data_IF_403079450517
#
_entry.id   IF_403079450517
#
_cell.length_a   1.000
_cell.length_b   1.000
_cell.length_c   1.000
_cell.angle_alpha   90.00
_cell.angle_beta   90.00
_cell.angle_gamma   90.00
#
_symmetry.space_group_name_H-M   'P 1'
#
loop_
_entity.id
_entity.type
_entity.pdbx_description
1 polymer ?
#
# COMPACT_ATOMS: atom_id res chain seq x y z
N UNK A 1 1.32 -9.05 19.34
CA UNK A 1 1.33 -7.91 18.32
C UNK A 1 2.71 -8.56 17.54
N UNK A 2 2.85 -10.00 17.15
CA UNK A 2 4.61 -10.79 16.71
C UNK A 2 4.02 -12.11 15.93
N UNK A 3 2.55 -11.90 15.24
CA UNK A 3 2.41 -13.02 14.25
C UNK A 3 1.69 -12.22 13.26
N UNK A 4 2.67 -11.97 12.14
CA UNK A 4 2.30 -12.43 10.61
C UNK A 4 3.25 -11.93 9.85
N UNK A 5 4.07 -13.40 9.00
CA UNK A 5 4.43 -12.99 7.70
C UNK A 5 3.25 -13.26 6.67
N UNK A 6 2.58 -13.23 6.73
CA UNK A 6 1.08 -13.05 6.22
C UNK A 6 -0.21 -12.56 6.57
N UNK A 7 0.00 -11.11 7.33
CA UNK A 7 -1.51 -10.19 7.59
C UNK A 7 -1.26 -10.02 6.54
N UNK A 8 -2.16 -10.23 5.70
CA UNK A 8 -2.94 -9.46 4.59
C UNK A 8 -3.80 -8.54 4.98
N UNK A 9 -3.02 -7.97 5.41
CA UNK A 9 -3.36 -6.06 6.43
C UNK A 9 -4.12 -5.50 4.86
N UNK A 10 -5.34 -4.60 4.82
CA UNK A 10 -6.49 -4.80 5.72
C UNK A 10 -6.85 -5.79 6.33
N UNK A 11 -7.55 -6.03 7.57
CA UNK A 11 -8.97 -6.85 7.55
C UNK A 11 -9.82 -6.29 8.38
N UNK A 12 -10.72 -6.85 8.32
CA UNK A 12 -12.04 -6.38 9.33
C UNK A 12 -13.00 -7.25 9.93
N UNK A 13 -13.18 -6.99 11.46
CA UNK A 13 -14.19 -7.99 11.96
C UNK A 13 -15.39 -7.30 12.62
N UNK A 14 -16.38 -7.89 11.43
CA UNK A 14 -17.56 -7.43 12.13
C UNK A 14 -18.69 -9.16 12.37
N UNK A 15 -19.11 -8.58 13.67
CA UNK A 15 -19.73 -10.12 14.12
C UNK A 15 -19.11 -10.77 14.45
N UNK A 16 -18.96 -11.94 13.43
CA UNK A 16 -18.36 -13.35 13.94
C UNK A 16 -18.17 -13.08 12.65
N UNK A 17 -17.44 -12.62 11.51
CA UNK A 17 -16.43 -12.88 10.00
C UNK A 17 -15.45 -11.88 10.35
N UNK A 18 -14.66 -12.25 9.90
CA UNK A 18 -13.12 -11.61 9.76
C UNK A 18 -12.86 -11.61 7.78
N UNK A 19 -13.00 -10.44 7.60
CA UNK A 19 -12.57 -10.50 6.02
C UNK A 19 -11.47 -9.94 5.65
N UNK A 20 -10.33 -10.24 4.87
CA UNK A 20 -9.24 -9.87 4.67
C UNK A 20 -8.85 -9.21 3.04
N UNK A 21 -7.65 -8.37 3.37
CA UNK A 21 -7.72 -7.70 1.80
C UNK A 21 -8.60 -7.10 1.31
N UNK A 22 -8.25 -6.08 0.59
CA UNK A 22 -9.08 -4.30 0.29
C UNK A 22 -10.28 -4.91 -0.63
N UNK A 23 -10.14 -5.65 -1.39
CA UNK A 23 -11.31 -6.00 -2.07
C UNK A 23 -12.63 -6.86 -1.51
N UNK A 24 -12.01 -7.60 -0.70
CA UNK A 24 -12.99 -8.55 -0.09
C UNK A 24 -13.74 -7.68 1.04
N UNK A 25 -12.82 -6.77 1.66
CA UNK A 25 -13.33 -5.58 2.69
C UNK A 25 -14.59 -4.63 1.72
N UNK A 26 -14.37 -4.33 0.41
CA UNK A 26 -15.11 -3.58 -0.06
C UNK A 26 -16.16 -3.95 -0.61
N UNK A 27 -16.12 -5.61 -0.83
CA UNK A 27 -17.29 -6.64 -1.67
C UNK A 27 -18.61 -6.52 -0.15
N UNK A 28 -17.42 -6.51 0.74
CA UNK A 28 -18.17 -6.74 2.44
C UNK A 28 -19.21 -5.75 3.00
N UNK A 29 -18.67 -4.88 2.93
CA UNK A 29 -19.33 -3.60 2.93
C UNK A 29 -20.33 -3.03 2.22
N UNK A 30 -20.19 -3.11 0.58
CA UNK A 30 -21.48 -2.58 -0.10
C UNK A 30 -22.14 -4.02 0.20
N UNK A 31 -21.86 -5.63 0.21
CA UNK A 31 -23.16 -6.33 0.63
C UNK A 31 -23.61 -5.84 2.18
N UNK A 32 -23.58 -4.78 2.84
CA UNK A 32 -23.98 -4.50 4.01
C UNK A 32 -24.91 -3.30 3.85
N UNK A 33 -24.76 -2.56 2.29
CA UNK A 33 -25.53 -1.24 2.08
C UNK A 33 -24.50 -0.23 2.39
N UNK A 34 -23.10 -0.57 2.60
CA UNK A 34 -21.76 1.14 3.01
C UNK A 34 -20.96 0.81 1.34
N UNK A 35 -21.37 1.71 0.66
CA UNK A 35 -20.33 1.91 -0.74
C UNK A 35 -19.92 3.18 -0.45
N UNK A 36 -18.69 3.27 -1.03
CA UNK A 36 -18.52 5.19 -1.60
C UNK A 36 -18.67 5.42 -2.93
N UNK A 37 -18.55 4.52 -3.75
CA UNK A 37 -19.10 4.63 -4.70
C UNK A 37 -19.69 4.50 -5.47
N UNK A 38 -21.04 4.54 -4.85
CA UNK A 38 -22.69 4.19 -5.62
C UNK A 38 -23.15 4.91 -6.37
N UNK A 39 -22.31 6.30 -6.29
CA UNK A 39 -22.12 7.53 -7.14
C UNK A 39 -22.27 7.74 -8.34
N UNK A 40 -21.06 6.87 -8.42
CA UNK A 40 -20.40 6.34 -9.68
C UNK A 40 -21.00 6.23 -11.08
N UNK A 41 -20.93 6.49 -11.95
CA UNK A 41 -21.09 5.86 -13.45
C UNK A 41 -20.51 4.67 -13.65
N UNK A 42 -21.02 3.53 -14.61
CA UNK A 42 -20.36 2.17 -14.76
C UNK A 42 -18.76 2.25 -15.18
N UNK A 43 -18.08 3.49 -16.14
CA UNK A 43 -17.11 4.01 -16.64
C UNK A 43 -16.36 4.27 -15.62
N UNK A 44 -16.74 5.65 -14.66
CA UNK A 44 -15.85 5.40 -13.30
C UNK A 44 -15.54 4.50 -12.02
N UNK A 45 -16.69 3.37 -12.18
CA UNK A 45 -16.11 2.46 -11.86
C UNK A 45 -15.46 1.44 -12.21
N UNK A 46 -15.02 1.41 -13.39
CA UNK A 46 -14.15 1.07 -14.06
C UNK A 46 -13.27 1.35 -14.10
N UNK A 47 -12.85 2.39 -14.21
CA UNK A 47 -11.33 3.48 -13.87
C UNK A 47 -10.97 3.22 -12.40
N UNK A 48 -12.04 3.50 -11.24
CA UNK A 48 -11.64 3.40 -10.20
C UNK A 48 -11.15 1.96 -9.87
N UNK A 49 -11.68 1.24 -10.06
CA UNK A 49 -10.31 -0.34 -10.46
C UNK A 49 -9.51 -0.36 -10.44
N UNK A 50 -9.03 -0.08 -11.88
CA UNK A 50 -8.13 -0.22 -12.45
C UNK A 50 -6.95 1.04 -12.05
N UNK A 51 -7.48 2.19 -11.33
CA UNK A 51 -6.19 2.83 -10.65
C UNK A 51 -6.12 2.32 -9.18
N UNK A 52 -6.68 1.27 -9.01
CA UNK A 52 -6.50 1.04 -7.18
C UNK A 52 -5.87 -0.59 -8.19
N UNK A 53 -6.10 -1.05 -8.64
CA UNK A 53 -5.04 -2.12 -8.93
C UNK A 53 -3.91 -1.76 -9.21
N UNK A 54 -3.51 -0.63 -10.24
CA UNK A 54 -2.50 -0.18 -10.69
C UNK A 54 -1.70 0.19 -9.32
N UNK A 55 -2.31 0.51 -8.44
CA UNK A 55 -1.66 1.31 -7.77
C UNK A 55 -1.45 -0.13 -6.58
N UNK A 56 -1.86 -1.03 -6.12
CA UNK A 56 -2.01 -2.00 -5.17
C UNK A 56 -0.68 -2.56 -6.06
N UNK A 57 -0.66 -3.39 -6.79
CA UNK A 57 0.33 -3.75 -7.48
C UNK A 57 1.74 -3.30 -7.99
N UNK A 58 1.77 -2.16 -8.16
CA UNK A 58 2.96 -1.40 -8.26
C UNK A 58 3.55 -1.43 -6.12
N UNK A 59 2.92 -1.09 -5.48
CA UNK A 59 3.45 -1.34 -4.38
C UNK A 59 3.42 -2.29 -3.43
N UNK A 60 2.90 -3.31 -3.60
CA UNK A 60 3.29 -4.39 -3.57
C UNK A 60 3.87 -4.91 -4.12
N UNK A 61 4.45 -4.67 -5.43
CA UNK A 61 5.68 -5.23 -6.10
C UNK A 61 6.83 -4.39 -5.65
N UNK A 62 6.78 -3.12 -5.55
CA UNK A 62 7.72 -2.58 -5.12
C UNK A 62 8.31 -3.24 -3.63
N UNK A 63 7.33 -3.05 -2.30
CA UNK A 63 7.68 -3.55 -1.08
C UNK A 63 8.26 -4.89 -1.01
N UNK A 64 8.04 -6.16 -1.82
CA UNK A 64 8.61 -7.65 -1.77
C UNK A 64 9.93 -7.46 -2.58
N UNK A 65 9.77 -6.43 -3.43
CA UNK A 65 11.27 -6.12 -4.24
C UNK A 65 12.30 -5.81 -2.99
N UNK A 66 11.83 -4.19 -2.33
CA UNK A 66 13.09 -3.89 -1.29
C UNK A 66 13.21 -5.00 -0.37
N UNK A 67 12.15 -5.59 0.35
CA UNK A 67 12.11 -6.52 1.59
C UNK A 67 13.46 -7.85 1.23
N UNK A 68 12.89 -8.46 -0.09
CA UNK A 68 13.60 -9.73 -0.28
C UNK A 68 14.49 -9.61 -1.65
N UNK A 69 14.37 -8.80 -2.41
CA UNK A 69 15.17 -8.39 -3.71
C UNK A 69 16.97 -7.65 -3.31
N UNK A 70 16.63 -6.27 -2.53
CA UNK A 70 17.41 -5.43 -1.81
C UNK A 70 18.32 -6.61 -0.76
N UNK A 71 19.67 -7.29 -0.92
CA UNK A 71 20.52 -7.96 -0.02
C UNK A 71 20.40 -7.42 0.83
N UNK A 72 20.60 -6.25 1.27
CA UNK A 72 21.09 -5.30 2.75
C UNK A 72 19.78 -5.29 3.12
N UNK A 73 18.86 -5.39 2.88
CA UNK A 73 16.99 -5.31 3.56
C UNK A 73 17.04 -6.80 3.79
N UNK A 74 17.02 -7.57 2.94
CA UNK A 74 16.82 -9.10 3.09
C UNK A 74 17.65 -9.72 4.37
N UNK A 75 19.10 -9.20 4.31
CA UNK A 75 19.93 -9.86 5.40
C UNK A 75 19.79 -9.12 6.77
N UNK A 76 19.51 -8.31 6.89
CA UNK A 76 19.45 -7.27 8.23
C UNK A 76 18.00 -7.08 9.28
N UNK A 77 16.77 -7.10 8.10
CA UNK A 77 15.94 -6.65 8.59
C UNK A 77 14.83 -7.71 8.20
N UNK A 78 14.45 -8.09 7.12
CA UNK A 78 13.80 -9.30 6.19
C UNK A 78 13.42 -10.60 6.88
N UNK A 79 14.93 -11.27 6.56
CA UNK A 79 15.07 -12.31 6.72
C UNK A 79 14.91 -12.50 8.66
N UNK A 80 15.86 -11.96 9.75
CA UNK A 80 15.65 -11.99 10.98
C UNK A 80 13.87 -11.57 11.18
N UNK A 81 13.28 -11.15 10.76
CA UNK A 81 11.95 -10.38 10.98
C UNK A 81 11.08 -11.44 10.85
N UNK A 82 11.40 -12.23 9.29
CA UNK A 82 10.18 -13.50 8.63
C UNK A 82 10.32 -14.53 9.91
N UNK A 83 11.89 -14.66 10.18
CA UNK A 83 12.20 -15.95 10.89
C UNK A 83 12.17 -16.13 12.39
N UNK A 84 11.77 -14.62 12.92
CA UNK A 84 11.88 -15.14 14.48
C UNK A 84 10.77 -15.76 15.35
N UNK A 85 9.82 -16.42 14.99
CA UNK A 85 8.75 -17.36 15.11
C UNK A 85 8.43 -18.91 15.05
N UNK A 86 9.85 -18.84 14.51
CA UNK A 86 10.13 -20.58 13.89
C UNK A 86 11.73 -20.78 14.64
N UNK A 87 11.18 -22.40 15.48
CA UNK A 87 12.86 -22.68 15.37
C UNK A 87 14.08 -22.96 14.96
N UNK A 88 14.89 -23.41 14.65
CA UNK A 88 16.26 -23.94 13.98
C UNK A 88 15.68 -25.60 13.71
N UNK A 89 15.96 -25.90 12.56
CA UNK A 89 16.59 -25.53 11.26
C UNK A 89 15.55 -24.53 10.31
N UNK A 90 14.13 -25.13 10.60
CA UNK A 90 13.00 -24.44 10.00
C UNK A 90 13.18 -22.99 9.66
N UNK A 91 13.20 -22.02 10.35
CA UNK A 91 13.41 -20.93 10.16
C UNK A 91 14.43 -20.05 8.71
N UNK A 92 15.72 -20.78 8.85
CA UNK A 92 16.55 -20.36 7.59
C UNK A 92 15.75 -21.40 6.63
N UNK A 93 14.68 -22.27 6.20
CA UNK A 93 15.01 -22.83 4.84
C UNK A 93 13.33 -22.29 4.42
N UNK A 94 12.62 -21.67 5.87
CA UNK A 94 11.62 -21.25 5.68
C UNK A 94 11.61 -19.72 5.08
N UNK A 95 12.55 -19.07 5.21
CA UNK A 95 13.15 -17.39 5.12
C UNK A 95 14.17 -17.61 3.53
N UNK A 96 14.71 -18.29 3.71
CA UNK A 96 15.05 -19.07 1.73
C UNK A 96 14.08 -19.31 0.87
N UNK A 97 13.63 -20.29 0.74
CA UNK A 97 12.27 -20.64 0.40
C UNK A 97 11.38 -19.64 0.21
N UNK A 98 11.36 -18.49 0.81
CA UNK A 98 10.24 -17.09 0.61
C UNK A 98 11.03 -16.35 -0.30
N UNK A 99 12.53 -16.05 -0.06
CA UNK A 99 13.28 -15.18 -0.81
C UNK A 99 13.43 -15.79 -2.17
N UNK A 100 13.17 -16.19 -2.60
CA UNK A 100 13.56 -17.71 -3.63
C UNK A 100 12.45 -17.44 -4.48
N UNK A 101 11.17 -17.64 -3.93
CA UNK A 101 9.19 -17.42 -4.70
C UNK A 101 9.79 -16.08 -4.97
N UNK A 102 9.84 -14.74 -4.02
CA UNK A 102 9.67 -13.65 -4.31
C UNK A 102 10.44 -13.36 -5.28
N UNK A 103 11.99 -13.75 -5.69
CA UNK A 103 12.42 -13.51 -7.13
C UNK A 103 12.24 -14.07 -8.40
N UNK A 104 11.32 -14.89 -7.81
CA UNK A 104 10.54 -16.03 -8.73
C UNK A 104 9.57 -14.98 -9.82
N UNK A 105 9.12 -14.37 -8.42
CA UNK A 105 7.90 -13.72 -8.89
C UNK A 105 8.14 -12.24 -9.52
N UNK A 106 9.53 -11.61 -8.80
CA UNK A 106 10.23 -10.18 -9.94
C UNK A 106 10.70 -10.95 -11.10
N UNK A 107 11.22 -12.10 -11.05
CA UNK A 107 11.44 -12.58 -12.87
C UNK A 107 10.20 -12.31 -13.52
N UNK A 108 9.00 -12.90 -13.23
CA UNK A 108 7.95 -13.15 -14.26
C UNK A 108 7.28 -11.77 -14.26
N UNK A 109 7.87 -10.85 -13.38
CA UNK A 109 6.91 -9.51 -13.99
C UNK A 109 7.81 -8.48 -14.62
N UNK A 110 9.34 -9.30 -14.77
CA UNK A 110 10.49 -8.34 -15.57
C UNK A 110 11.16 -7.33 -14.62
N UNK A 111 11.39 -7.57 -13.19
CA UNK A 111 11.94 -7.12 -12.27
C UNK A 111 13.06 -7.83 -11.99
N UNK A 112 13.57 -8.44 -12.26
CA UNK A 112 14.79 -9.43 -11.67
C UNK A 112 16.22 -8.87 -12.01
N UNK A 113 16.38 -7.74 -13.02
CA UNK A 113 17.37 -7.08 -12.72
C UNK A 113 17.44 -5.61 -12.06
N UNK A 114 16.33 -5.22 -12.17
CA UNK A 114 16.29 -4.05 -11.57
C UNK A 114 17.34 -3.40 -10.40
N UNK A 115 17.71 -2.28 -9.94
CA UNK A 115 18.00 -1.57 -9.41
C UNK A 115 17.27 -1.16 -8.69
N UNK A 116 17.40 -0.48 -6.87
CA UNK A 116 16.78 -0.21 -6.26
C UNK A 116 16.04 1.39 -6.73
N UNK A 117 16.92 2.23 -7.42
CA UNK A 117 16.79 3.47 -8.22
C UNK A 117 15.33 3.26 -8.78
N UNK A 118 15.43 2.18 -9.76
CA UNK A 118 14.66 1.77 -10.93
C UNK A 118 13.58 1.77 -10.44
N UNK A 119 13.30 0.88 -9.34
CA UNK A 119 12.10 0.41 -8.86
C UNK A 119 11.16 1.58 -8.00
N UNK A 120 12.19 2.78 -7.38
CA UNK A 120 11.80 4.07 -7.14
C UNK A 120 11.23 4.98 -7.90
N UNK A 121 11.49 4.87 -9.34
CA UNK A 121 11.11 5.67 -10.34
C UNK A 121 9.90 4.71 -10.96
N UNK A 122 9.57 3.02 -10.87
CA UNK A 122 8.39 2.76 -11.23
C UNK A 122 7.79 3.66 -10.50
N UNK A 123 7.70 3.24 -9.18
CA UNK A 123 6.86 3.83 -8.08
C UNK A 123 6.41 5.32 -8.37
N UNK A 124 7.31 6.09 -8.57
CA UNK A 124 7.20 7.31 -8.78
C UNK A 124 6.46 7.82 -10.51
N UNK A 125 6.65 7.03 -11.07
CA UNK A 125 5.65 6.70 -12.16
C UNK A 125 4.00 6.52 -12.24
N UNK A 126 3.71 5.59 -11.14
CA UNK A 126 2.68 5.10 -10.29
C UNK A 126 1.79 6.71 -9.68
N UNK A 127 3.15 7.01 -9.29
CA UNK A 127 2.70 8.85 -8.66
C UNK A 127 1.94 9.76 -9.25
N UNK A 128 3.01 9.86 -10.63
CA UNK A 128 2.56 10.73 -11.71
C UNK A 128 1.51 10.17 -11.88
N UNK A 129 0.48 9.03 -12.37
CA UNK A 129 -0.58 8.63 -13.00
C UNK A 129 -1.43 8.96 -12.15
N UNK A 130 -1.32 9.03 -10.44
CA UNK A 130 -1.93 9.45 -9.99
C UNK A 130 -2.31 10.91 -10.07
N UNK A 131 -0.90 11.55 -9.40
CA UNK A 131 -1.37 13.18 -10.05
C UNK A 131 -1.89 13.73 -10.90
N UNK A 132 -1.50 12.68 -12.09
CA UNK A 132 -2.50 13.39 -13.59
C UNK A 132 -4.18 13.18 -13.40
N UNK A 133 -4.28 11.74 -12.42
CA UNK A 133 -5.98 11.69 -12.51
C UNK A 133 -6.83 12.48 -11.54
N UNK A 134 -6.16 12.78 -10.26
CA UNK A 134 -6.35 13.40 -9.50
C UNK A 134 -6.01 15.40 -9.69
N UNK A 135 -5.42 16.04 -10.67
CA UNK A 135 -5.56 16.74 -11.40
C UNK A 135 -5.29 18.01 -10.35
N UNK A 136 -6.48 19.27 -10.53
CA UNK A 136 -6.67 20.45 -9.56
C UNK A 136 -7.97 19.64 -8.55
N UNK A 137 -8.23 18.39 -8.58
CA UNK A 137 -9.61 17.92 -7.63
C UNK A 137 -9.36 17.78 -6.64
N UNK A 138 -10.70 17.60 -5.61
CA UNK A 138 -10.56 17.49 -4.10
C UNK A 138 -10.18 15.70 -4.20
N UNK A 139 -10.76 15.29 -4.73
CA UNK A 139 -11.21 13.48 -4.84
C UNK A 139 -10.55 13.31 -6.19
N UNK A 140 -10.20 11.93 -6.29
CA UNK A 140 -10.33 11.51 -7.65
C UNK A 140 -11.14 11.11 -8.39
N UNK A 141 -12.42 11.67 -8.37
CA UNK A 141 -13.81 11.50 -8.93
C UNK A 141 -14.63 12.67 -8.66
N UNK A 142 -14.14 13.99 -8.01
CA UNK A 142 -14.79 15.36 -7.67
C UNK A 142 -15.62 15.33 -6.50
N UNK A 143 -16.76 14.46 -6.23
CA UNK A 143 -17.97 15.03 -5.17
C UNK A 143 -17.55 14.85 -4.09
N UNK A 144 -16.60 13.06 -4.00
CA UNK A 144 -16.75 12.76 -2.81
C UNK A 144 -15.57 11.29 -2.44
N UNK A 145 -14.93 11.27 -1.30
CA UNK A 145 -14.10 10.27 -1.63
C UNK A 145 -14.67 9.12 -1.61
N UNK A 146 -14.02 8.15 -2.53
CA UNK A 146 -14.13 6.84 -2.52
C UNK A 146 -13.09 5.68 -2.53
N UNK A 147 -12.79 4.83 -2.58
CA UNK A 147 -12.39 3.50 -2.33
C UNK A 147 -10.74 3.70 -2.50
N UNK A 148 -11.03 4.42 -3.68
CA UNK A 148 -9.58 4.76 -4.13
C UNK A 148 -8.85 6.31 -3.67
N UNK A 149 -9.17 6.99 -3.01
CA UNK A 149 -8.83 8.44 -2.20
C UNK A 149 -8.23 7.31 -0.88
N UNK A 150 -9.22 6.61 0.10
CA UNK A 150 -8.97 6.00 1.65
C UNK A 150 -7.99 4.95 1.16
N UNK A 151 -7.64 4.68 -0.09
CA UNK A 151 -6.37 3.51 -0.60
C UNK A 151 -4.99 4.27 -0.63
N UNK A 152 -5.52 5.77 -2.13
CA UNK A 152 -4.07 6.29 -2.31
C UNK A 152 -3.81 6.95 -0.86
N UNK A 153 -4.26 7.23 -0.17
CA UNK A 153 -4.53 8.03 1.11
C UNK A 153 -3.14 7.53 1.91
N UNK A 154 -3.74 6.09 2.14
CA UNK A 154 -3.23 5.21 3.22
C UNK A 154 -1.69 4.68 3.10
N UNK A 155 -1.50 4.69 1.68
CA UNK A 155 -0.20 4.33 0.39
C UNK A 155 0.84 5.74 0.84
N UNK A 156 0.48 6.77 0.29
CA UNK A 156 1.17 7.97 0.45
C UNK A 156 1.74 8.10 1.65
N UNK A 157 0.29 8.03 2.90
CA UNK A 157 0.52 8.89 4.48
C UNK A 157 2.04 7.83 4.70
N UNK A 158 1.33 6.53 4.06
CA UNK A 158 2.41 5.30 5.14
C UNK A 158 3.92 5.45 4.22
N UNK A 159 3.99 6.09 3.19
CA UNK A 159 5.46 6.10 2.28
C UNK A 159 5.83 7.81 3.30
N UNK A 160 5.27 8.34 3.42
CA UNK A 160 5.55 9.56 3.78
C UNK A 160 6.18 9.95 5.54
N UNK A 161 5.36 9.02 6.05
CA UNK A 161 5.66 8.99 7.51
C UNK A 161 6.56 7.53 7.93
N UNK A 162 6.45 7.25 7.49
CA UNK A 162 7.60 5.76 7.64
C UNK A 162 8.77 6.24 7.62
N UNK A 163 9.63 5.75 8.66
CA UNK A 163 11.43 5.88 8.63
C UNK A 163 11.96 4.88 7.96
N UNK A 164 12.25 5.09 6.52
CA UNK A 164 12.72 3.54 5.80
C UNK A 164 13.98 3.71 6.12
N UNK A 165 15.52 2.66 5.48
CA UNK A 165 16.44 2.81 5.52
C UNK A 165 17.27 4.38 4.05
N UNK A 166 15.84 4.58 3.25
CA UNK A 166 16.19 5.59 2.44
C UNK A 166 15.04 6.09 2.77
N UNK A 167 15.21 7.38 2.38
CA UNK A 167 14.56 8.33 2.17
C UNK A 167 14.00 8.86 0.63
N UNK A 168 14.72 8.24 -0.05
CA UNK A 168 14.83 8.35 -1.74
C UNK A 168 13.37 8.32 -2.23
N UNK A 169 12.58 7.20 -1.80
CA UNK A 169 10.84 6.68 -2.22
C UNK A 169 10.02 7.87 -1.87
N UNK A 170 10.17 8.70 -0.44
CA UNK A 170 9.75 9.44 0.07
C UNK A 170 9.64 11.08 -0.57
N UNK A 171 10.96 11.45 -0.89
CA UNK A 171 11.25 12.13 -1.14
C UNK A 171 10.99 12.62 -3.26
N UNK A 172 10.72 11.41 -3.89
CA UNK A 172 10.10 11.00 -5.18
C UNK A 172 8.61 11.67 -5.05
N UNK A 173 7.82 10.88 -3.75
CA UNK A 173 6.78 11.26 -3.45
C UNK A 173 6.56 12.90 -3.47
N UNK A 174 7.29 13.37 -2.83
CA UNK A 174 7.04 14.80 -2.39
C UNK A 174 7.33 15.70 -3.40
N UNK A 175 7.91 15.64 -4.48
CA UNK A 175 7.52 15.98 -5.47
C UNK A 175 7.17 16.15 -6.04
N UNK A 176 5.50 15.50 -6.07
CA UNK A 176 3.99 15.63 -6.31
C UNK A 176 2.71 16.80 -5.44
N UNK A 177 3.67 17.69 -5.42
CA UNK A 177 2.42 18.75 -4.48
C UNK A 177 1.28 18.54 -4.48
N UNK A 178 0.16 18.26 -5.68
CA UNK A 178 -0.93 18.36 -5.60
C UNK A 178 -1.38 16.83 -4.84
N UNK A 179 -0.53 15.85 -4.87
CA UNK A 179 -0.53 14.49 -3.90
C UNK A 179 -0.56 14.82 -2.57
N UNK A 180 0.71 15.63 -2.24
CA UNK A 180 0.95 16.27 -0.83
C UNK A 180 -0.68 16.98 -0.20
N UNK A 181 -0.94 17.90 -1.04
CA UNK A 181 -1.66 18.77 -0.48
C UNK A 181 -3.32 17.45 -0.49
N UNK A 182 -3.74 17.00 -1.28
CA UNK A 182 -4.92 15.37 -0.91
C UNK A 182 -4.66 14.77 0.25
N UNK A 183 -3.15 14.25 0.35
CA UNK A 183 -3.11 13.52 1.79
C UNK A 183 -3.10 14.48 3.15
N UNK A 184 -2.68 15.65 3.19
CA UNK A 184 -3.09 16.71 4.36
C UNK A 184 -4.23 17.15 4.53
N UNK A 185 -5.44 17.36 3.23
CA UNK A 185 -6.52 17.08 3.34
C UNK A 185 -7.36 16.14 3.90
N UNK A 186 -7.27 14.69 3.43
CA UNK A 186 -7.43 13.90 4.12
C UNK A 186 -7.51 13.95 5.67
N UNK A 187 -5.92 13.71 5.73
CA UNK A 187 -5.46 13.66 7.24
C UNK A 187 -6.44 15.25 7.86
N UNK A 188 -6.37 15.99 7.57
CA UNK A 188 -7.39 17.20 8.30
C UNK A 188 -8.70 16.84 8.78
N UNK A 189 -8.99 16.43 7.66
CA UNK A 189 -11.30 16.01 7.49
C UNK A 189 -11.36 15.06 8.43
N UNK A 190 -10.81 13.59 8.45
CA UNK A 190 -10.77 12.54 8.59
C UNK A 190 -9.97 12.25 10.01
N UNK A 191 -8.65 12.80 10.13
CA UNK A 191 -8.37 12.29 11.69
C UNK A 191 -7.72 13.35 12.39
N UNK A 192 -7.71 15.06 12.34
CA UNK A 192 -7.41 15.69 13.25
C UNK A 192 -8.37 15.85 14.55
N UNK A 193 -9.72 15.71 13.95
CA UNK A 193 -10.88 15.78 15.16
C UNK A 193 -11.08 14.59 16.18
N UNK A 194 -10.44 13.81 16.06
CA UNK A 194 -10.07 12.52 17.19
C UNK A 194 -8.73 12.71 17.43
N UNK A 195 -7.98 13.66 17.70
CA UNK A 195 -7.43 13.73 18.91
C UNK A 195 -7.11 14.54 19.98
N UNK A 196 -8.48 14.99 20.54
CA UNK A 196 -9.19 15.60 21.61
C UNK A 196 -8.92 14.87 22.43
N UNK A 197 -8.84 13.41 23.18
CA UNK A 197 -9.24 12.88 24.08
C UNK A 197 -8.27 11.63 24.90
N UNK A 198 -6.86 12.83 24.63
CA UNK A 198 -5.50 11.83 25.44
C UNK A 198 -5.04 12.77 26.28
N UNK A 199 -5.69 14.26 26.66
CA UNK A 199 -4.99 14.71 27.70
C UNK A 199 -5.49 15.33 29.13
N UNK A 200 -5.90 14.27 30.19
CA UNK A 200 -6.30 14.75 31.20
C UNK A 200 -5.53 13.31 32.24
#
# INVERSE_FOLDING_TARGET
>A
CSLQSECKVPFIHVGNQVVSELGPIIQFTKAKGHSLSDVLDDVQRAEMKAYMELMNNMLLTAELYIQWCDETTAAEITRPRYSSPYPWPLKHILAYQKQWEVRRKMSAVGWAEKTLEQVYEDVAQCCQALSQRLGTQMYFFNRQPTELDALVFGHLFTILTTQLTSNELSDKVKTYSNLLTFVHRIEQTYFEDQGGGLSS
#
